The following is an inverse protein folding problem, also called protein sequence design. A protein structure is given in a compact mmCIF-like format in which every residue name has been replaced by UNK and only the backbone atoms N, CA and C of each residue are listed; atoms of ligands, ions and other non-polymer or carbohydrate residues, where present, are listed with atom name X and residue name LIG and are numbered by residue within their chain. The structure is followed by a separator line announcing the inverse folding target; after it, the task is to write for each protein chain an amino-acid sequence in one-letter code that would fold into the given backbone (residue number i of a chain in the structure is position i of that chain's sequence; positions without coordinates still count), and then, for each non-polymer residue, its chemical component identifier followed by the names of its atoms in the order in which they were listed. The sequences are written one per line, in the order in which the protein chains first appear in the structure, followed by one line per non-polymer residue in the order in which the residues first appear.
data_IF_413139224946
#
_entry.id   IF_413139224946
#
_cell.length_a   1.000
_cell.length_b   1.000
_cell.length_c   1.000
_cell.angle_alpha   90.00
_cell.angle_beta   90.00
_cell.angle_gamma   90.00
#
_symmetry.space_group_name_H-M   'P 1'
#
loop_
_entity.id
_entity.type
_entity.pdbx_description
1 polymer ?
#
# COMPACT_ATOMS: atom_id res chain seq x y z
N UNK A 1 66.32 1.71 -19.75
CA UNK A 1 65.72 1.09 -19.06
C UNK A 1 64.36 1.49 -18.07
N UNK A 2 63.25 1.38 -18.34
CA UNK A 2 62.16 2.15 -17.64
C UNK A 2 61.42 1.65 -17.94
N UNK A 3 60.30 0.44 -18.54
CA UNK A 3 59.21 0.34 -19.03
C UNK A 3 58.50 -1.33 -18.25
N UNK A 4 59.00 -1.73 -16.64
CA UNK A 4 58.05 -2.85 -16.08
C UNK A 4 57.43 -2.42 -15.41
N UNK A 5 57.49 -1.12 -14.55
CA UNK A 5 57.04 -1.24 -13.36
C UNK A 5 55.23 -0.33 -13.40
N UNK A 6 54.83 0.45 -14.32
CA UNK A 6 53.12 0.55 -14.72
C UNK A 6 52.59 -0.58 -14.56
N UNK A 7 52.52 -1.72 -15.32
CA UNK A 7 51.60 -2.92 -15.48
C UNK A 7 51.35 -3.95 -14.54
N UNK A 8 52.30 -4.03 -13.50
CA UNK A 8 51.86 -4.11 -11.70
C UNK A 8 50.69 -3.64 -11.38
N UNK A 9 51.22 -2.77 -10.83
CA UNK A 9 49.90 -1.57 -10.16
C UNK A 9 48.61 -1.54 -10.43
N UNK A 10 48.38 -1.39 -12.10
CA UNK A 10 47.08 -1.23 -12.29
C UNK A 10 46.24 -2.75 -12.39
N UNK A 11 46.80 -3.75 -11.90
CA UNK A 11 46.49 -4.97 -12.21
C UNK A 11 46.44 -5.32 -10.47
N UNK A 12 46.63 -4.54 -9.47
CA UNK A 12 46.83 -5.16 -8.27
C UNK A 12 45.54 -3.85 -7.43
N UNK A 13 45.40 -3.02 -8.31
CA UNK A 13 44.47 -2.16 -7.63
C UNK A 13 42.97 -2.58 -8.53
N UNK A 14 43.30 -3.11 -9.30
CA UNK A 14 41.81 -3.96 -9.86
C UNK A 14 41.23 -4.88 -9.31
N UNK A 15 41.87 -5.28 -8.62
CA UNK A 15 41.58 -6.76 -7.69
C UNK A 15 41.26 -5.80 -6.48
N UNK A 16 42.26 -5.02 -5.62
CA UNK A 16 41.82 -4.52 -4.65
C UNK A 16 40.18 -3.79 -4.61
N UNK A 17 40.10 -3.51 -5.86
CA UNK A 17 38.95 -2.92 -6.00
C UNK A 17 37.31 -4.06 -6.42
N UNK A 18 37.69 -4.84 -6.84
CA UNK A 18 36.68 -6.41 -7.28
C UNK A 18 36.77 -6.50 -5.64
N UNK A 19 37.55 -7.28 -5.33
CA UNK A 19 37.57 -7.43 -3.81
C UNK A 19 36.66 -6.61 -2.82
N UNK A 20 37.04 -5.41 -2.99
CA UNK A 20 35.82 -4.29 -2.16
C UNK A 20 34.49 -4.50 -2.60
N UNK A 21 34.58 -4.52 -3.80
CA UNK A 21 32.52 -4.33 -4.31
C UNK A 21 31.90 -5.85 -4.28
N UNK A 22 32.65 -6.82 -4.11
CA UNK A 22 32.18 -8.22 -3.73
C UNK A 22 32.01 -8.08 -1.81
N UNK A 23 33.34 -7.38 -1.40
CA UNK A 23 32.85 -7.52 0.29
C UNK A 23 31.56 -6.53 0.44
N UNK A 24 31.40 -5.42 -0.54
CA UNK A 24 30.35 -4.42 -0.08
C UNK A 24 28.52 -5.18 -0.87
N UNK A 25 28.70 -5.81 -1.67
CA UNK A 25 27.74 -6.61 -2.19
C UNK A 25 27.12 -7.75 -0.83
N UNK A 26 27.84 -8.51 -0.91
CA UNK A 26 27.87 -9.37 0.20
C UNK A 26 27.31 -8.75 1.87
N UNK A 27 27.82 -7.56 2.20
CA UNK A 27 27.27 -6.32 3.58
C UNK A 27 25.73 -6.39 3.01
N UNK A 28 25.51 -5.41 1.79
CA UNK A 28 24.69 -4.77 1.38
C UNK A 28 23.09 -6.38 1.30
N UNK A 29 23.94 -7.31 0.69
CA UNK A 29 22.55 -8.61 0.83
C UNK A 29 22.19 -8.82 2.11
N UNK A 30 23.43 -9.17 2.89
CA UNK A 30 23.58 -9.67 4.81
C UNK A 30 22.49 -8.29 4.90
N UNK A 31 22.26 -7.30 5.06
CA UNK A 31 21.61 -6.38 5.50
C UNK A 31 20.02 -6.16 5.05
N UNK A 32 20.01 -6.33 3.27
CA UNK A 32 18.73 -6.65 2.89
C UNK A 32 17.67 -7.76 3.56
N UNK A 33 18.86 -8.70 3.51
CA UNK A 33 17.91 -9.80 4.52
C UNK A 33 17.48 -10.09 5.84
N UNK A 34 18.19 -9.04 6.35
CA UNK A 34 18.06 -9.01 7.97
C UNK A 34 16.96 -8.22 7.94
N UNK A 35 16.76 -6.66 7.60
CA UNK A 35 15.78 -6.13 7.27
C UNK A 35 14.29 -6.69 7.44
N UNK A 36 14.21 -7.91 6.02
CA UNK A 36 13.53 -8.66 5.08
C UNK A 36 13.21 -9.37 6.19
N UNK A 37 13.97 -10.03 6.73
CA UNK A 37 13.68 -11.18 8.07
C UNK A 37 12.78 -10.34 9.75
N UNK A 38 12.93 -9.20 9.95
CA UNK A 38 12.76 -7.99 11.04
C UNK A 38 11.00 -7.97 10.34
N UNK A 39 11.20 -7.22 8.77
CA UNK A 39 9.80 -6.72 8.78
C UNK A 39 8.59 -8.29 8.60
N UNK A 40 8.94 -9.25 8.10
CA UNK A 40 8.33 -10.31 8.25
C UNK A 40 7.81 -11.09 9.64
N UNK A 41 8.80 -10.99 10.66
CA UNK A 41 8.25 -11.66 12.19
C UNK A 41 7.21 -10.09 12.78
N UNK A 42 8.05 -8.84 12.21
CA UNK A 42 6.68 -7.72 13.00
C UNK A 42 5.20 -7.91 11.97
N UNK A 43 5.00 -8.22 11.35
CA UNK A 43 4.31 -8.58 9.63
C UNK A 43 3.17 -10.23 10.53
N UNK A 44 4.01 -10.84 11.28
CA UNK A 44 3.46 -12.14 11.94
C UNK A 44 2.57 -11.54 12.91
N UNK A 45 3.80 -10.41 14.02
CA UNK A 45 2.75 -10.01 15.12
C UNK A 45 1.82 -9.25 15.25
N UNK A 46 1.98 -8.20 13.77
CA UNK A 46 0.38 -7.26 13.74
C UNK A 46 -0.41 -8.04 13.17
N UNK A 47 0.07 -9.35 12.47
CA UNK A 47 -1.62 -10.22 11.90
C UNK A 47 -2.45 -10.56 13.27
N UNK A 48 -1.25 -11.45 13.83
CA UNK A 48 -1.57 -11.78 15.37
C UNK A 48 -2.49 -11.12 16.31
N UNK A 49 -2.10 -9.64 16.60
CA UNK A 49 -2.48 -8.79 16.89
C UNK A 49 -4.34 -8.45 16.66
N UNK A 50 -4.01 -8.02 14.92
CA UNK A 50 -4.79 -7.88 14.41
C UNK A 50 -5.96 -9.13 14.32
N UNK A 51 -6.00 -10.33 14.74
CA UNK A 51 -6.91 -11.15 15.46
C UNK A 51 -6.52 -12.04 16.32
N UNK A 52 -6.73 -11.00 17.11
CA UNK A 52 -6.58 -10.93 18.83
C UNK A 52 -7.80 -10.36 19.25
N UNK A 53 -8.62 -11.12 20.23
CA UNK A 53 -9.65 -10.10 20.83
C UNK A 53 -9.27 -9.58 21.68
N UNK A 54 -7.80 -9.23 22.50
CA UNK A 54 -7.24 -8.13 23.44
C UNK A 54 -7.11 -7.07 22.43
N UNK A 55 -8.27 -6.07 22.30
CA UNK A 55 -8.41 -4.89 21.76
C UNK A 55 -7.05 -3.85 22.61
N UNK A 56 -6.39 -4.01 23.54
CA UNK A 56 -5.26 -3.33 25.03
C UNK A 56 -4.58 -4.08 24.18
N UNK A 57 -4.18 -5.02 23.58
CA UNK A 57 -2.84 -5.50 22.93
C UNK A 57 -3.08 -4.87 21.54
N UNK A 58 -3.73 -4.85 20.63
CA UNK A 58 -4.02 -4.06 19.28
C UNK A 58 -3.45 -3.13 19.60
N UNK A 59 -3.90 -2.01 20.47
CA UNK A 59 -3.23 -0.55 20.72
C UNK A 59 -2.16 -0.31 20.73
N UNK A 60 -2.16 -1.09 21.90
CA UNK A 60 -0.39 -1.17 22.07
C UNK A 60 0.70 -1.04 21.17
N UNK A 61 0.34 -2.54 20.75
CA UNK A 61 0.80 -3.07 19.71
C UNK A 61 0.95 -1.70 18.34
N UNK A 62 0.42 -1.64 18.34
CA UNK A 62 -0.02 -0.40 16.79
C UNK A 62 0.89 1.06 17.35
N UNK A 63 0.56 1.05 18.58
CA UNK A 63 1.65 2.41 18.80
C UNK A 63 3.00 2.28 18.75
N UNK A 64 3.11 1.10 19.73
CA UNK A 64 4.55 0.48 19.18
C UNK A 64 5.70 0.29 18.46
N UNK A 65 4.61 -0.17 17.36
CA UNK A 65 5.10 0.08 15.67
C UNK A 65 4.73 1.52 15.10
N UNK A 66 4.18 2.80 15.48
CA UNK A 66 4.22 3.88 15.07
C UNK A 66 5.50 4.47 15.41
N UNK A 67 5.86 4.21 16.71
CA UNK A 67 7.05 4.84 17.51
C UNK A 67 8.01 4.43 16.84
N UNK A 68 8.27 3.21 16.55
CA UNK A 68 9.80 2.49 16.00
C UNK A 68 9.93 2.79 14.81
N UNK A 69 8.94 3.31 13.84
CA UNK A 69 8.77 3.84 12.48
C UNK A 69 9.12 5.31 12.32
N UNK A 70 9.19 5.60 13.59
CA UNK A 70 9.30 7.51 13.56
C UNK A 70 7.79 7.42 12.75
N UNK A 71 7.26 7.06 11.88
CA UNK A 71 5.90 7.03 11.08
C UNK A 71 4.99 6.25 11.14
N UNK A 72 3.90 6.56 10.34
CA UNK A 72 2.92 6.16 10.23
C UNK A 72 2.65 5.31 8.63
N UNK A 73 3.31 5.64 8.25
CA UNK A 73 3.70 5.68 6.48
C UNK A 73 3.95 4.33 6.18
N UNK A 74 4.73 3.33 7.05
CA UNK A 74 4.57 1.90 6.72
C UNK A 74 3.55 1.62 7.79
N UNK A 75 2.73 1.98 8.11
CA UNK A 75 1.76 0.88 8.59
C UNK A 75 0.48 0.78 7.16
N UNK A 76 0.26 1.91 6.68
CA UNK A 76 -0.33 2.30 5.78
C UNK A 76 -0.35 1.55 4.47
N UNK A 77 1.21 2.10 4.41
CA UNK A 77 1.88 1.64 2.59
C UNK A 77 2.26 -0.28 2.77
N UNK A 78 2.76 -0.26 3.97
CA UNK A 78 3.29 -1.92 3.62
C UNK A 78 2.51 -2.83 4.76
N UNK A 79 2.42 -2.57 6.06
CA UNK A 79 1.72 -3.40 6.93
C UNK A 79 0.35 -3.94 6.51
N UNK A 80 -0.78 -2.78 6.35
CA UNK A 80 -1.94 -3.14 6.07
C UNK A 80 -2.31 -3.92 5.17
N UNK A 81 -2.21 -3.80 3.86
CA UNK A 81 -1.82 -4.45 2.94
C UNK A 81 -1.71 -5.62 2.85
N UNK A 82 -0.12 -5.80 3.39
CA UNK A 82 0.37 -7.48 3.32
C UNK A 82 -0.27 -8.38 4.64
N UNK A 83 -0.94 -7.49 5.62
CA UNK A 83 -1.77 -8.51 6.65
C UNK A 83 -3.27 -8.70 6.26
N UNK A 84 -3.72 -8.00 5.31
CA UNK A 84 -4.80 -7.90 4.61
C UNK A 84 -4.85 -9.03 3.59
N UNK A 85 -3.83 -9.13 3.01
CA UNK A 85 -3.05 -10.16 1.77
C UNK A 85 -3.05 -11.83 2.89
N UNK A 86 -2.07 -11.53 3.78
CA UNK A 86 -2.04 -12.69 4.58
C UNK A 86 -3.37 -13.06 5.33
N UNK A 87 -4.38 -12.67 5.64
CA UNK A 87 -5.60 -13.24 6.34
C UNK A 87 -6.18 -14.29 4.90
N UNK A 88 -6.09 -12.83 3.84
CA UNK A 88 -6.63 -13.84 2.75
C UNK A 88 -6.43 -14.81 2.51
N UNK A 89 -4.90 -15.09 2.71
CA UNK A 89 -4.39 -16.43 2.00
C UNK A 89 -4.34 -18.04 3.58
N UNK A 90 -4.34 -17.08 4.66
CA UNK A 90 -4.94 -17.69 5.93
C UNK A 90 -6.18 -18.40 5.64
N UNK A 91 -6.89 -17.67 5.03
CA UNK A 91 -7.96 -18.58 4.85
C UNK A 91 -8.22 -19.35 4.03
N UNK A 92 -7.70 -18.75 2.73
CA UNK A 92 -7.69 -20.12 1.71
C UNK A 92 -6.85 -21.41 2.03
N UNK A 93 -6.11 -21.48 3.14
CA UNK A 93 -5.37 -22.47 3.70
C UNK A 93 -6.24 -23.15 4.54
N UNK A 94 -7.50 -22.85 5.28
CA UNK A 94 -8.02 -23.27 6.18
C UNK A 94 -7.57 -23.31 8.00
N UNK A 95 -6.94 -22.09 7.61
CA UNK A 95 -6.13 -21.67 9.13
C UNK A 95 -6.98 -21.01 9.97
N UNK A 96 -7.73 -20.27 9.79
CA UNK A 96 -8.79 -19.45 10.23
C UNK A 96 -10.08 -19.36 9.29
N UNK A 97 -11.37 -19.13 9.97
CA UNK A 97 -12.36 -19.06 9.68
C UNK A 97 -12.90 -17.51 9.09
N UNK A 98 -13.92 -17.46 8.00
CA UNK A 98 -14.80 -16.41 7.34
C UNK A 98 -14.78 -15.40 8.41
N UNK A 99 -15.18 -15.89 9.97
CA UNK A 99 -15.36 -14.82 10.67
C UNK A 99 -14.48 -14.14 11.09
N UNK A 100 -13.11 -15.12 11.40
CA UNK A 100 -11.82 -14.47 11.77
C UNK A 100 -11.38 -12.98 10.97
N UNK A 101 -11.45 -13.73 9.35
CA UNK A 101 -11.03 -12.72 8.43
C UNK A 101 -11.69 -11.18 7.89
N UNK A 102 -13.22 -11.87 8.29
CA UNK A 102 -14.11 -10.71 8.20
C UNK A 102 -13.88 -9.25 9.68
N UNK A 103 -13.68 -10.09 10.87
CA UNK A 103 -13.34 -9.42 11.52
C UNK A 103 -11.67 -8.87 11.48
N UNK A 104 -10.82 -9.63 11.52
CA UNK A 104 -9.40 -9.08 10.90
C UNK A 104 -9.54 -7.95 9.97
N UNK A 105 -10.37 -8.13 8.41
CA UNK A 105 -10.34 -6.30 8.15
C UNK A 105 -11.13 -5.33 8.55
N UNK A 106 -12.24 -6.11 9.09
CA UNK A 106 -13.36 -4.93 9.94
C UNK A 106 -12.03 -4.12 11.05
N UNK A 107 -11.24 -4.63 11.34
CA UNK A 107 -10.13 -3.66 12.44
C UNK A 107 -9.12 -3.07 11.52
N UNK A 108 -8.43 -3.47 10.75
CA UNK A 108 -7.76 -3.23 9.66
C UNK A 108 -8.16 -1.84 9.05
N UNK A 109 -9.67 -1.18 8.55
CA UNK A 109 -10.77 -0.67 8.31
C UNK A 109 -10.77 0.40 9.01
N UNK A 110 -10.95 -0.05 10.07
CA UNK A 110 -10.83 1.20 11.50
C UNK A 110 -9.50 1.79 11.68
N UNK A 111 -8.76 1.25 11.63
CA UNK A 111 -7.08 1.66 11.94
C UNK A 111 -7.06 2.35 10.68
N UNK A 112 -7.00 2.41 9.56
CA UNK A 112 -7.25 3.17 8.41
C UNK A 112 -8.22 4.74 8.75
N UNK A 113 -9.30 4.55 9.02
CA UNK A 113 -10.06 5.57 9.43
C UNK A 113 -9.54 6.86 10.85
N UNK A 114 -8.97 5.63 11.76
CA UNK A 114 -8.01 6.32 13.08
C UNK A 114 -7.08 7.40 11.85
N UNK A 115 -6.20 6.40 11.48
CA UNK A 115 -4.83 7.46 10.51
C UNK A 115 -5.42 8.49 10.00
N UNK A 116 -6.69 8.42 8.88
CA UNK A 116 -7.28 9.74 8.43
C UNK A 116 -7.37 10.58 9.18
N UNK A 117 -8.17 10.27 10.33
CA UNK A 117 -8.71 11.56 11.03
C UNK A 117 -7.27 12.04 12.00
N UNK A 118 -6.35 11.61 11.95
CA UNK A 118 -5.35 11.89 12.70
C UNK A 118 -4.29 12.66 12.06
N UNK A 119 -3.88 12.13 10.82
CA UNK A 119 -2.71 12.29 10.03
C UNK A 119 -3.30 13.30 9.45
N UNK A 120 -4.71 13.63 8.52
CA UNK A 120 -5.42 14.25 7.92
C UNK A 120 -6.24 15.35 8.03
N UNK A 121 -6.59 15.43 9.55
CA UNK A 121 -7.14 16.15 10.46
C UNK A 121 -7.95 17.27 9.90
N UNK A 122 -8.72 18.23 10.49
CA UNK A 122 -9.29 19.52 10.06
C UNK A 122 -9.19 20.22 8.42
N UNK A 123 -8.32 19.76 7.91
CA UNK A 123 -7.26 20.49 6.59
C UNK A 123 -7.54 20.00 5.81
N UNK A 124 -8.74 18.54 5.80
CA UNK A 124 -9.24 17.57 4.84
C UNK A 124 -9.83 18.52 3.98
N UNK A 125 -10.72 19.33 4.30
CA UNK A 125 -11.80 20.25 4.09
C UNK A 125 -11.52 20.96 2.73
N UNK A 126 -10.27 21.63 2.90
CA UNK A 126 -9.94 22.41 1.55
C UNK A 126 -8.56 21.74 0.57
N UNK A 127 -8.61 20.33 0.52
CA UNK A 127 -7.35 19.97 -0.53
C UNK A 127 -7.58 20.62 -1.93
N UNK A 128 -6.65 21.52 -2.24
CA UNK A 128 -6.35 22.01 -3.47
C UNK A 128 -5.83 21.17 -4.38
N UNK A 129 -5.68 19.95 -4.30
CA UNK A 129 -5.03 19.68 -5.04
C UNK A 129 -5.91 18.61 -6.47
N UNK A 130 -5.40 18.43 -7.69
CA UNK A 130 -5.91 17.97 -8.64
C UNK A 130 -6.97 16.66 -8.17
N UNK A 131 -8.60 16.47 -8.45
CA UNK A 131 -9.39 16.00 -8.41
C UNK A 131 -9.33 14.87 -9.13
N UNK A 132 -9.11 13.73 -8.10
CA UNK A 132 -9.15 11.83 -8.78
C UNK A 132 -10.51 11.30 -8.58
N UNK A 133 -10.81 10.52 -9.39
CA UNK A 133 -12.32 9.94 -8.63
C UNK A 133 -11.77 8.34 -8.58
N UNK A 134 -11.68 7.79 -7.79
CA UNK A 134 -11.08 6.14 -7.82
C UNK A 134 -12.61 5.70 -7.00
N UNK A 135 -12.71 4.58 -8.00
CA UNK A 135 -14.18 3.84 -8.33
C UNK A 135 -14.08 2.37 -8.32
N UNK A 136 -14.72 2.14 -6.86
CA UNK A 136 -15.30 0.86 -6.79
C UNK A 136 -16.36 0.28 -7.42
N UNK A 137 -16.21 -0.99 -8.73
CA UNK A 137 -17.17 -1.79 -9.16
C UNK A 137 -18.63 -1.83 -7.81
N UNK A 138 -19.24 -2.29 -8.40
CA UNK A 138 -20.69 -2.80 -7.49
C UNK A 138 -20.58 -4.22 -7.61
N UNK A 139 -19.57 -4.87 -8.38
CA UNK A 139 -19.33 -6.16 -8.37
C UNK A 139 -18.28 -6.30 -7.16
N UNK A 140 -17.52 -5.57 -6.62
CA UNK A 140 -16.35 -5.34 -6.02
C UNK A 140 -17.12 -4.66 -4.56
N UNK A 141 -16.51 -6.01 -3.47
CA UNK A 141 -16.82 -5.31 -2.06
C UNK A 141 -15.46 -5.06 -1.36
N UNK A 142 -14.06 -5.62 -1.84
CA UNK A 142 -13.23 -5.10 -1.15
C UNK A 142 -12.66 -4.02 -1.12
N UNK A 143 -13.15 -2.90 -0.26
CA UNK A 143 -12.98 -1.66 -0.13
C UNK A 143 -11.59 -1.35 0.33
N UNK A 144 -10.73 -1.99 1.55
CA UNK A 144 -9.60 -1.82 2.37
C UNK A 144 -8.75 -0.67 0.99
N UNK A 145 -8.56 -1.66 0.18
CA UNK A 145 -7.19 -1.08 -0.53
C UNK A 145 -7.25 0.25 -1.55
N UNK A 146 -8.70 0.70 -1.87
CA UNK A 146 -8.90 1.78 -2.73
C UNK A 146 -9.26 3.02 -1.43
N UNK A 147 -9.61 2.84 -0.29
CA UNK A 147 -9.53 3.74 0.72
C UNK A 147 -8.32 4.10 0.97
N UNK A 148 -7.14 2.84 1.78
CA UNK A 148 -5.62 3.29 1.68
C UNK A 148 -4.84 3.88 1.10
N UNK A 149 -5.49 3.47 -0.71
CA UNK A 149 -5.17 4.66 -1.93
C UNK A 149 -5.42 6.24 -2.18
N UNK A 150 -6.92 6.04 -1.21
CA UNK A 150 -7.27 7.41 -1.09
C UNK A 150 -6.44 8.20 0.03
N UNK A 151 -6.28 7.58 1.02
CA UNK A 151 -5.78 8.31 1.78
C UNK A 151 -3.54 9.05 1.70
N UNK A 152 -3.51 7.41 0.67
CA UNK A 152 -1.99 8.06 0.30
C UNK A 152 -1.60 8.95 -0.97
N UNK A 153 -2.65 9.08 -1.36
CA UNK A 153 -2.87 10.47 -2.41
C UNK A 153 -3.05 11.54 -2.20
N UNK A 154 -4.63 11.45 -0.97
CA UNK A 154 -4.08 12.59 -0.10
C UNK A 154 -3.12 13.21 0.60
N UNK A 155 -2.44 12.89 1.39
CA UNK A 155 -1.37 12.66 2.14
C UNK A 155 0.36 13.52 0.58
N UNK A 156 0.13 12.81 0.11
CA UNK A 156 0.65 13.63 -1.42
C UNK A 156 0.00 14.46 -2.06
N UNK A 157 -0.54 14.89 -1.69
CA UNK A 157 -1.06 16.78 -2.41
C UNK A 157 -2.89 15.99 -3.02
N UNK A 158 -2.86 15.34 -3.41
CA UNK A 158 -3.83 14.89 -4.33
C UNK A 158 -5.17 14.97 -3.30
N UNK A 159 -6.58 15.36 -4.05
CA UNK A 159 -7.46 15.67 -4.12
C UNK A 159 -8.73 14.30 -4.69
N UNK A 160 -8.95 12.86 -3.55
CA UNK A 160 -9.53 11.95 -4.30
C UNK A 160 -11.15 11.76 -4.04
N UNK A 161 -11.54 11.76 -5.02
CA UNK A 161 -12.87 11.29 -4.33
C UNK A 161 -13.10 10.10 -4.14
N UNK A 162 -13.77 9.13 -3.70
CA UNK A 162 -13.68 7.36 -3.74
C UNK A 162 -15.49 7.91 -3.68
N UNK A 163 -15.92 6.56 -4.62
CA UNK A 163 -16.86 5.81 -5.65
C UNK A 163 -17.47 4.84 -4.96
N UNK A 164 -17.97 4.32 -3.85
CA UNK A 164 -17.76 2.89 -3.71
C UNK A 164 -19.47 2.38 -3.82
N UNK A 165 -19.38 1.50 -5.15
CA UNK A 165 -20.46 1.06 -5.64
C UNK A 165 -21.51 1.47 -5.82
N UNK A 166 -21.10 2.74 -6.89
CA UNK A 166 -21.85 4.02 -7.21
C UNK A 166 -22.50 2.97 -8.29
N UNK A 167 -23.84 3.75 -8.62
CA UNK A 167 -24.60 3.37 -9.97
C UNK A 167 -24.00 3.57 -11.22
N UNK A 168 -24.22 3.33 -12.35
CA UNK A 168 -23.77 4.51 -13.54
C UNK A 168 -24.09 5.88 -13.78
N UNK A 169 -25.78 5.68 -13.09
CA UNK A 169 -26.00 7.00 -13.20
C UNK A 169 -25.43 8.08 -11.85
N UNK A 170 -25.39 7.69 -10.81
CA UNK A 170 -24.57 8.28 -9.77
C UNK A 170 -22.83 8.79 -10.39
N UNK A 171 -22.29 7.90 -11.13
CA UNK A 171 -21.42 7.90 -11.51
C UNK A 171 -20.74 9.27 -12.87
N UNK A 172 -22.11 9.45 -13.72
CA UNK A 172 -21.92 10.26 -14.79
C UNK A 172 -22.61 11.72 -14.17
N UNK A 173 -23.32 11.44 -13.12
CA UNK A 173 -23.64 12.83 -12.33
C UNK A 173 -22.50 13.34 -11.50
N UNK A 174 -21.73 12.81 -11.15
CA UNK A 174 -20.57 12.73 -9.99
C UNK A 174 -19.47 13.60 -11.04
N UNK A 175 -19.51 13.05 -12.30
CA UNK A 175 -18.38 13.04 -13.52
C UNK A 175 -18.74 14.39 -14.12
N UNK A 176 -19.97 14.41 -14.13
CA UNK A 176 -20.40 15.59 -14.89
C UNK A 176 -20.24 17.29 -14.42
N UNK A 177 -20.36 16.94 -12.79
CA UNK A 177 -20.25 18.17 -11.70
C UNK A 177 -18.64 18.24 -11.40
N UNK A 178 -17.96 17.75 -12.06
CA UNK A 178 -16.54 17.61 -11.46
C UNK A 178 -15.44 17.39 -12.50
N UNK A 179 -14.43 18.27 -12.79
CA UNK A 179 -13.39 18.12 -13.61
C UNK A 179 -12.56 17.45 -13.28
N UNK A 180 -12.49 15.85 -13.12
CA UNK A 180 -11.65 15.00 -12.76
C UNK A 180 -10.22 15.13 -13.66
N UNK A 181 -9.24 14.84 -13.21
CA UNK A 181 -7.93 15.03 -13.77
C UNK A 181 -7.40 13.29 -14.48
N UNK A 182 -7.95 12.51 -13.25
CA UNK A 182 -7.88 10.89 -13.34
C UNK A 182 -8.44 10.43 -12.97
N UNK A 183 -8.85 8.62 -13.27
CA UNK A 183 -9.63 8.22 -13.01
C UNK A 183 -8.84 6.74 -12.33
N UNK A 184 -9.01 6.23 -11.26
CA UNK A 184 -8.77 5.04 -10.94
C UNK A 184 -9.69 3.90 -10.64
N UNK A 185 -9.71 2.90 -11.54
CA UNK A 185 -10.23 1.83 -10.80
C UNK A 185 -10.08 0.55 -10.21
N UNK A 186 -10.77 -0.07 -9.25
CA UNK A 186 -10.04 -1.03 -8.60
C UNK A 186 -10.58 -2.29 -8.89
N UNK A 187 -9.91 -3.49 -8.60
CA UNK A 187 -10.45 -4.69 -9.04
C UNK A 187 -9.76 -5.81 -8.34
N UNK A 188 -11.03 -6.47 -7.46
CA UNK A 188 -9.85 -7.52 -6.46
C UNK A 188 -9.95 -9.06 -7.20
N UNK A 189 -10.76 -9.18 -8.46
CA UNK A 189 -11.34 -10.47 -8.67
C UNK A 189 -12.04 -9.85 -9.97
N UNK A 190 -12.03 -11.16 -11.07
CA UNK A 190 -12.24 -11.63 -12.72
C UNK A 190 -13.47 -10.67 -12.94
N UNK A 191 -14.80 -10.70 -12.39
CA UNK A 191 -16.33 -10.15 -11.97
C UNK A 191 -15.45 -8.49 -12.15
N UNK A 192 -15.43 -8.44 -11.08
CA UNK A 192 -14.78 -6.93 -10.81
C UNK A 192 -14.10 -6.43 -12.08
N UNK A 193 -13.01 -7.04 -12.37
CA UNK A 193 -12.20 -6.58 -13.56
C UNK A 193 -13.27 -6.44 -15.09
N UNK A 194 -14.05 -7.08 -15.07
CA UNK A 194 -14.75 -7.11 -16.39
C UNK A 194 -15.39 -5.59 -16.54
N UNK A 195 -16.57 -5.63 -15.33
CA UNK A 195 -16.89 -4.65 -14.73
C UNK A 195 -16.32 -2.66 -14.80
N UNK A 196 -14.99 -2.98 -14.45
CA UNK A 196 -14.18 -1.57 -14.43
C UNK A 196 -13.25 -1.52 -15.80
N UNK A 197 -13.32 -2.38 -16.61
CA UNK A 197 -13.16 -2.44 -18.32
C UNK A 197 -14.36 -1.83 -18.96
N UNK A 198 -15.85 -2.00 -18.55
CA UNK A 198 -17.12 -1.43 -19.15
C UNK A 198 -17.05 0.29 -18.54
N UNK A 199 -16.54 0.38 -17.58
CA UNK A 199 -16.68 1.81 -16.89
C UNK A 199 -15.54 2.40 -17.54
N UNK A 200 -14.29 1.88 -17.66
CA UNK A 200 -13.22 2.75 -18.14
C UNK A 200 -13.61 2.52 -19.96
N UNK A 201 -13.86 2.09 -20.74
CA UNK A 201 -14.52 2.41 -22.38
C UNK A 201 -15.52 3.10 -22.04
N UNK A 202 -16.03 3.42 -21.15
CA UNK A 202 -17.25 4.48 -21.24
C UNK A 202 -16.94 5.59 -20.68
N UNK A 203 -15.63 5.84 -19.75
CA UNK A 203 -14.83 7.26 -19.34
C UNK A 203 -14.19 7.54 -20.40
N UNK A 204 -13.56 6.92 -21.49
CA UNK A 204 -12.50 6.92 -22.53
C UNK A 204 -13.85 8.01 -23.39
N UNK A 205 -14.66 7.85 -23.57
CA UNK A 205 -16.06 8.20 -24.36
C UNK A 205 -16.39 9.98 -23.91
N UNK A 206 -16.16 10.38 -22.71
CA UNK A 206 -16.54 11.26 -21.96
C UNK A 206 -15.30 12.50 -22.04
N UNK A 207 -14.14 11.80 -21.79
CA UNK A 207 -13.07 12.68 -21.55
C UNK A 207 -12.37 12.65 -22.65
N UNK A 208 -12.23 14.07 -23.06
CA UNK A 208 -11.56 14.78 -24.09
C UNK A 208 -10.57 14.59 -24.04
N UNK A 209 -9.33 14.32 -24.98
CA UNK A 209 -7.96 14.31 -25.29
C UNK A 209 -7.42 15.64 -24.62
#
# INVERSE_FOLDING_TARGET
MGGHNLIHSTSEESEKLSLAIFALSEVATKKITAEKICFQNELDIFCNAILSRDDEFQTQFINDLCHKHNSTDPILEQFIPEVAEKLGQMWKDDRISFLDVSFGVDRLQKLVRIYEKKYLGPLYHDYKGPPVLLILPQSETHSLGIITASIIMKKNGVNPFVALGYSQEKLMDLINSIDFQLFGLSASCCNSLDECIQIGKKLRKIIKP
#
